data_IF_540644234815
#
_entry.id   IF_540644234815
#
_cell.length_a   1.000
_cell.length_b   1.000
_cell.length_c   1.000
_cell.angle_alpha   90.00
_cell.angle_beta   90.00
_cell.angle_gamma   90.00
#
_symmetry.space_group_name_H-M   'P 1'
#
loop_
_entity.id
_entity.type
_entity.pdbx_description
1 polymer ?
#
# COMPACT_ATOMS: atom_id res chain seq x y z
N UNK A 1 14.46 28.31 25.01
CA UNK A 1 13.26 27.07 25.06
C UNK A 1 13.40 26.31 23.74
N UNK A 2 14.35 25.78 23.70
CA UNK A 2 14.63 24.79 21.80
C UNK A 2 13.25 23.93 21.59
N UNK A 3 13.01 24.45 20.61
CA UNK A 3 11.75 24.65 19.51
C UNK A 3 12.04 22.84 19.14
N UNK A 4 11.24 21.59 19.32
CA UNK A 4 11.83 20.46 18.67
C UNK A 4 11.41 20.32 17.30
N UNK A 5 12.19 20.42 16.57
CA UNK A 5 12.01 20.15 14.95
C UNK A 5 10.88 18.94 15.16
N UNK A 6 9.69 19.03 14.13
CA UNK A 6 8.56 18.24 13.98
C UNK A 6 8.96 17.42 12.78
N UNK A 7 8.95 16.13 12.64
CA UNK A 7 9.56 15.65 11.42
C UNK A 7 8.49 14.79 11.17
N UNK A 8 7.52 14.42 9.43
CA UNK A 8 7.14 13.60 9.41
C UNK A 8 7.72 12.59 8.63
N UNK A 9 6.97 11.34 9.25
CA UNK A 9 7.82 9.84 9.01
C UNK A 9 6.93 9.00 7.97
N UNK A 10 7.77 8.85 7.28
CA UNK A 10 6.87 7.75 6.06
C UNK A 10 7.23 6.29 6.50
N UNK A 11 6.90 5.35 6.53
CA UNK A 11 7.25 3.40 6.34
C UNK A 11 6.87 2.87 5.13
N UNK A 12 7.73 2.64 4.69
CA UNK A 12 7.41 1.36 3.82
C UNK A 12 7.20 0.29 4.53
N UNK A 13 5.99 -0.80 4.48
CA UNK A 13 6.09 -1.78 4.50
C UNK A 13 5.71 -3.10 3.52
N UNK A 14 7.11 -3.57 3.53
CA UNK A 14 7.29 -4.64 2.43
C UNK A 14 7.23 -5.88 3.17
N UNK A 15 7.39 -7.37 2.58
CA UNK A 15 7.96 -8.48 2.89
C UNK A 15 6.77 -9.43 2.38
N UNK A 16 7.10 -10.51 2.61
CA UNK A 16 6.06 -11.98 2.22
C UNK A 16 4.78 -11.63 2.55
N UNK A 17 4.07 -12.93 1.86
CA UNK A 17 2.54 -13.10 1.71
C UNK A 17 2.71 -13.70 3.23
N UNK A 18 1.72 -13.62 4.43
CA UNK A 18 1.62 -13.94 4.96
C UNK A 18 2.73 -13.66 6.45
N UNK A 19 3.60 -12.70 6.61
CA UNK A 19 4.73 -12.93 7.35
C UNK A 19 4.23 -11.51 8.54
N UNK A 20 3.07 -11.58 8.75
CA UNK A 20 2.36 -10.70 9.80
C UNK A 20 2.52 -9.07 9.52
N UNK A 21 3.02 -8.42 8.32
CA UNK A 21 2.61 -7.23 7.71
C UNK A 21 1.69 -6.76 8.55
N UNK A 22 0.61 -6.82 8.39
CA UNK A 22 -0.72 -6.07 9.08
C UNK A 22 -0.82 -5.92 10.04
N UNK A 23 -0.35 -6.74 11.16
CA UNK A 23 0.23 -6.79 12.24
C UNK A 23 0.54 -5.41 13.06
N UNK A 24 2.12 -5.61 12.07
CA UNK A 24 2.73 -3.88 12.62
C UNK A 24 2.09 -2.67 12.06
N UNK A 25 1.29 -2.93 11.07
CA UNK A 25 0.06 -1.92 10.78
C UNK A 25 -0.65 -1.18 11.44
N UNK A 26 -1.35 -2.62 12.26
CA UNK A 26 -2.32 -2.38 13.26
C UNK A 26 -1.65 -1.40 14.57
N UNK A 27 -0.67 -2.19 14.91
CA UNK A 27 0.32 -1.14 15.58
C UNK A 27 0.57 0.08 16.09
N UNK A 28 1.60 -0.10 14.38
CA UNK A 28 1.25 1.31 14.22
C UNK A 28 0.28 2.80 14.32
N UNK A 29 -0.86 2.40 13.77
CA UNK A 29 -1.74 2.61 13.33
C UNK A 29 -2.53 3.26 15.41
N UNK A 30 -2.42 2.31 15.75
CA UNK A 30 -3.11 1.87 17.19
C UNK A 30 -2.11 2.54 18.19
N UNK A 31 -0.63 2.35 18.09
CA UNK A 31 -0.06 2.91 19.08
C UNK A 31 0.74 4.29 19.00
N UNK A 32 0.54 4.32 17.64
CA UNK A 32 1.83 5.48 17.19
C UNK A 32 0.78 6.62 16.32
N UNK A 33 -0.44 6.55 16.19
CA UNK A 33 -1.32 7.15 15.67
C UNK A 33 -0.75 7.76 14.03
N UNK A 34 -0.45 6.72 13.36
CA UNK A 34 0.22 6.45 11.99
C UNK A 34 -1.58 6.79 11.30
N UNK A 35 -1.23 7.09 10.10
CA UNK A 35 -2.04 6.94 8.91
C UNK A 35 -1.92 5.28 7.75
N UNK A 36 -2.72 4.74 7.51
CA UNK A 36 -2.19 3.76 6.58
C UNK A 36 -2.63 4.17 4.99
N UNK A 37 -1.88 4.13 4.28
CA UNK A 37 -2.04 4.02 2.69
C UNK A 37 -1.69 2.80 2.21
N UNK A 38 -2.97 1.88 1.21
CA UNK A 38 -2.23 0.57 0.70
C UNK A 38 -2.51 1.25 -0.55
N UNK A 39 -1.16 0.57 -1.45
CA UNK A 39 -1.08 0.51 -2.99
C UNK A 39 -2.49 -0.64 -3.80
N UNK A 40 -2.84 -1.16 -2.82
CA UNK A 40 -3.77 -2.45 -2.96
C UNK A 40 -5.05 -1.76 -3.14
N UNK A 41 -5.36 -0.34 -2.30
CA UNK A 41 -6.53 0.16 -2.89
C UNK A 41 -6.48 1.04 -4.11
N UNK A 42 -5.41 1.39 -4.87
CA UNK A 42 -5.10 2.16 -6.18
C UNK A 42 -5.50 0.75 -7.25
N UNK A 43 -5.04 -0.24 -6.95
CA UNK A 43 -5.30 -1.23 -7.64
C UNK A 43 -7.01 -1.90 -7.80
N UNK A 44 -7.63 -1.84 -6.81
CA UNK A 44 -9.15 -1.57 -6.57
C UNK A 44 -9.47 -0.79 -7.28
N UNK A 45 -9.65 0.29 -7.42
CA UNK A 45 -10.20 1.67 -8.02
C UNK A 45 -9.50 1.15 -9.73
N UNK A 46 -8.35 0.83 -10.16
CA UNK A 46 -8.20 0.63 -11.35
C UNK A 46 -8.82 -0.47 -11.99
N UNK A 47 -8.90 -1.82 -11.40
CA UNK A 47 -10.12 -2.74 -12.01
C UNK A 47 -11.60 -2.44 -11.73
N UNK A 48 -12.19 -1.89 -11.28
CA UNK A 48 -13.29 -0.99 -11.03
C UNK A 48 -13.47 0.47 -12.21
N UNK A 49 -12.44 0.49 -12.38
CA UNK A 49 -12.58 1.51 -13.57
C UNK A 49 -12.90 1.01 -15.34
N UNK A 50 -11.73 -0.71 -15.08
CA UNK A 50 -12.36 -1.48 -16.29
C UNK A 50 -13.45 -2.32 -15.92
N UNK A 51 -14.10 -2.37 -15.17
CA UNK A 51 -15.73 -3.10 -15.21
C UNK A 51 -15.74 -4.16 -14.38
N UNK A 52 -14.50 -4.35 -13.76
CA UNK A 52 -14.10 -5.48 -13.02
C UNK A 52 -14.51 -5.51 -11.74
N UNK A 53 -16.38 -6.15 -10.99
CA UNK A 53 -16.48 -5.89 -9.49
C UNK A 53 -16.10 -7.03 -8.66
N UNK A 54 -15.62 -8.33 -9.50
CA UNK A 54 -14.97 -9.37 -8.51
C UNK A 54 -13.81 -9.42 -8.80
N UNK A 55 -12.51 -9.79 -7.58
CA UNK A 55 -11.32 -9.40 -7.79
C UNK A 55 -10.45 -10.55 -7.04
N UNK A 56 -9.97 -11.51 -7.53
CA UNK A 56 -8.82 -12.06 -6.68
C UNK A 56 -7.51 -11.85 -6.02
N UNK A 57 -6.96 -12.06 -5.19
CA UNK A 57 -5.47 -11.72 -5.29
C UNK A 57 -5.42 -11.67 -6.04
N UNK A 58 -4.96 -12.73 -7.31
CA UNK A 58 -4.03 -12.79 -8.45
C UNK A 58 -5.02 -11.76 -9.52
N UNK A 59 -5.97 -11.24 -9.70
CA UNK A 59 -6.19 -10.30 -10.37
C UNK A 59 -5.59 -8.79 -9.98
N UNK A 60 -5.25 -8.77 -8.82
CA UNK A 60 -4.72 -7.45 -8.19
C UNK A 60 -2.95 -7.76 -8.14
N UNK A 61 -3.00 -8.82 -8.25
CA UNK A 61 -1.30 -8.82 -8.86
C UNK A 61 -1.19 -8.81 -10.17
N UNK A 62 -1.67 -9.25 -11.02
CA UNK A 62 -1.49 -9.17 -12.09
C UNK A 62 -1.83 -7.88 -12.38
N UNK A 63 -3.03 -6.80 -12.20
CA UNK A 63 -3.08 -5.44 -11.96
C UNK A 63 -1.63 -4.39 -12.13
N UNK A 64 -0.92 -5.19 -10.73
CA UNK A 64 -0.14 -4.77 -10.32
C UNK A 64 1.52 -4.60 -11.41
N UNK A 65 1.35 -5.72 -12.15
CA UNK A 65 2.67 -6.16 -13.13
C UNK A 65 1.87 -5.38 -14.21
N UNK A 66 0.71 -5.67 -15.07
CA UNK A 66 0.37 -4.34 -16.07
C UNK A 66 0.48 -3.36 -15.47
N UNK A 67 0.86 -2.55 -14.73
CA UNK A 67 1.07 -1.26 -14.37
C UNK A 67 2.52 -0.75 -14.12
N UNK A 68 3.30 -1.60 -13.93
CA UNK A 68 4.62 -1.64 -14.17
C UNK A 68 5.10 -1.72 -14.97
N UNK A 69 4.79 -2.70 -16.00
CA UNK A 69 5.40 -2.95 -17.29
C UNK A 69 5.32 -1.54 -18.23
N UNK A 70 3.86 -0.74 -18.09
CA UNK A 70 3.13 0.47 -19.00
C UNK A 70 3.94 1.48 -18.13
N UNK A 71 4.48 1.54 -16.98
CA UNK A 71 4.75 3.07 -16.11
C UNK A 71 5.95 2.67 -15.74
N UNK A 72 7.09 1.70 -15.00
CA UNK A 72 7.89 1.49 -14.68
C UNK A 72 7.22 1.06 -13.43
N UNK A 73 8.77 0.46 -12.95
CA UNK A 73 8.16 -0.38 -11.93
C UNK A 73 8.42 0.11 -9.97
N UNK A 74 8.13 1.44 -10.02
CA UNK A 74 8.15 2.83 -9.32
C UNK A 74 6.55 3.46 -9.04
N UNK A 75 5.62 2.76 -9.95
CA UNK A 75 4.35 3.57 -10.40
C UNK A 75 3.83 2.74 -8.79
N UNK A 76 3.75 2.09 -8.21
CA UNK A 76 3.66 1.41 -6.86
C UNK A 76 4.14 1.65 -6.04
N UNK A 77 5.32 2.12 -5.85
CA UNK A 77 5.75 2.43 -4.87
C UNK A 77 5.81 3.84 -3.90
#
# INVERSE_FOLDING_TARGET
MKIKKKYIVYVGVVGQIAVGKGVLVDYLIKKLDFKSFSLSSILHIELQKKGIKEFTRKTLQDMGDDLRHRHGDEVLA
#
